data_IF_708044040011
#
_entry.id   IF_708044040011
#
_cell.length_a   1.000
_cell.length_b   1.000
_cell.length_c   1.000
_cell.angle_alpha   90.00
_cell.angle_beta   90.00
_cell.angle_gamma   90.00
#
_symmetry.space_group_name_H-M   'P 1'
#
loop_
_entity.id
_entity.type
_entity.pdbx_description
1 polymer ?
#
# COMPACT_ATOMS: atom_id res chain seq x y z
N UNK A 1 21.00 -36.67 69.14
CA UNK A 1 21.69 -36.82 67.96
C UNK A 1 20.56 -36.06 67.08
N UNK A 2 20.66 -35.17 66.70
CA UNK A 2 19.35 -33.90 66.34
C UNK A 2 20.14 -34.42 64.68
N UNK A 3 18.76 -34.68 63.57
CA UNK A 3 19.26 -34.19 62.14
C UNK A 3 18.36 -33.31 62.23
N UNK A 4 18.77 -32.77 60.90
CA UNK A 4 18.30 -31.31 60.31
C UNK A 4 18.06 -31.70 59.09
N UNK A 5 16.71 -31.55 58.86
CA UNK A 5 16.46 -32.00 57.33
C UNK A 5 16.73 -30.72 56.94
N UNK A 6 17.24 -30.62 55.43
CA UNK A 6 17.49 -29.88 54.80
C UNK A 6 16.57 -29.49 53.29
N UNK A 7 15.40 -29.05 53.60
CA UNK A 7 14.63 -28.82 52.46
C UNK A 7 15.03 -27.81 51.44
N UNK A 8 15.44 -28.69 49.92
CA UNK A 8 15.58 -27.95 49.23
C UNK A 8 14.53 -27.36 48.60
N UNK A 9 14.13 -26.22 48.10
CA UNK A 9 13.16 -25.64 47.53
C UNK A 9 13.67 -25.39 45.69
N UNK A 10 13.04 -25.99 44.62
CA UNK A 10 13.19 -26.00 43.48
C UNK A 10 12.31 -24.74 43.08
N UNK A 11 13.06 -24.20 42.64
CA UNK A 11 12.45 -22.88 42.08
C UNK A 11 11.96 -22.76 40.88
N UNK A 12 10.68 -23.74 40.01
CA UNK A 12 10.82 -23.62 38.62
C UNK A 12 10.37 -22.42 38.21
N UNK A 13 11.56 -21.23 37.54
CA UNK A 13 11.38 -20.62 36.85
C UNK A 13 10.53 -20.68 35.49
N UNK A 14 9.03 -20.42 35.30
CA UNK A 14 8.32 -20.43 34.07
C UNK A 14 8.70 -19.16 33.19
N UNK A 15 9.35 -19.58 32.06
CA UNK A 15 10.48 -18.76 30.79
C UNK A 15 8.55 -18.53 29.95
N UNK A 16 8.44 -17.50 30.49
CA UNK A 16 7.07 -17.14 29.19
C UNK A 16 7.73 -16.53 27.77
N UNK A 17 8.23 -17.92 27.05
CA UNK A 17 8.68 -17.51 25.35
C UNK A 17 7.43 -16.38 24.91
N UNK A 18 7.22 -15.48 25.13
CA UNK A 18 6.94 -14.27 23.79
C UNK A 18 6.63 -14.36 22.96
N UNK A 19 5.96 -15.08 22.40
CA UNK A 19 6.39 -15.53 20.54
C UNK A 19 6.36 -13.88 20.22
N UNK A 20 6.97 -13.75 18.76
CA UNK A 20 6.95 -11.97 18.35
C UNK A 20 5.69 -12.03 17.47
N UNK A 21 4.55 -10.59 18.08
CA UNK A 21 3.68 -11.26 17.16
C UNK A 21 3.95 -10.53 15.86
N UNK A 22 4.07 -11.31 14.86
CA UNK A 22 4.07 -10.87 13.07
C UNK A 22 3.10 -10.18 12.96
N UNK A 23 3.49 -8.25 12.59
CA UNK A 23 2.79 -7.70 11.66
C UNK A 23 2.60 -8.07 10.28
N UNK A 24 1.97 -8.16 9.69
CA UNK A 24 1.96 -8.04 7.88
C UNK A 24 0.76 -7.73 7.34
N UNK A 25 1.39 -6.72 6.41
CA UNK A 25 0.03 -6.12 5.21
C UNK A 25 0.51 -5.52 4.45
N UNK A 26 -0.16 -4.93 3.06
CA UNK A 26 0.12 -4.18 1.84
C UNK A 26 -0.62 -3.37 1.55
N UNK A 27 -0.16 -2.48 0.88
CA UNK A 27 -1.06 -1.74 0.09
C UNK A 27 -1.66 -2.60 -1.30
N UNK A 28 -3.23 -2.95 -1.33
CA UNK A 28 -3.56 -3.78 -2.69
C UNK A 28 -4.68 -3.11 -3.84
N UNK A 29 -5.10 -1.97 -3.44
CA UNK A 29 -5.45 -0.73 -4.40
C UNK A 29 -5.23 0.62 -3.53
N UNK A 30 -4.88 1.68 -4.57
CA UNK A 30 -3.96 1.26 -5.73
C UNK A 30 -2.77 0.26 -5.78
N UNK A 31 -2.66 -0.86 -6.43
CA UNK A 31 -1.60 -1.71 -6.43
C UNK A 31 -0.35 -1.21 -5.98
N UNK A 32 0.87 -1.40 -4.87
CA UNK A 32 2.14 -1.28 -4.60
C UNK A 32 2.61 -1.92 -5.55
N UNK A 33 3.98 -1.20 -5.48
CA UNK A 33 4.81 -2.13 -6.11
C UNK A 33 4.79 -3.84 -5.51
N UNK A 34 4.71 -3.92 -4.60
CA UNK A 34 4.85 -5.70 -4.03
C UNK A 34 3.43 -6.13 -4.23
N UNK A 35 2.77 -5.40 -4.82
CA UNK A 35 1.14 -6.07 -5.28
C UNK A 35 1.42 -6.32 -7.13
N UNK A 36 2.20 -5.52 -7.33
CA UNK A 36 2.16 -5.70 -8.90
C UNK A 36 3.07 -6.82 -9.10
N UNK A 37 4.40 -7.05 -8.13
CA UNK A 37 5.08 -8.49 -7.88
C UNK A 37 4.32 -9.67 -7.77
N UNK A 38 3.33 -9.68 -6.71
CA UNK A 38 2.68 -10.65 -6.88
C UNK A 38 1.37 -10.80 -7.93
N UNK A 39 0.57 -9.79 -7.95
CA UNK A 39 -0.33 -10.18 -9.47
C UNK A 39 0.13 -10.57 -10.50
N UNK A 40 1.23 -9.60 -10.72
CA UNK A 40 1.45 -9.29 -12.49
C UNK A 40 2.51 -10.38 -12.71
N UNK A 41 3.28 -10.81 -11.59
CA UNK A 41 4.59 -11.40 -11.66
C UNK A 41 5.81 -10.81 -12.92
N UNK A 42 5.84 -9.21 -12.33
CA UNK A 42 6.86 -8.59 -12.70
C UNK A 42 7.99 -9.06 -12.96
N UNK A 43 8.71 -9.34 -13.91
CA UNK A 43 10.35 -9.08 -14.36
C UNK A 43 11.46 -8.71 -13.20
N UNK A 44 11.63 -9.49 -12.27
CA UNK A 44 12.77 -8.74 -11.16
C UNK A 44 12.51 -8.58 -10.30
N UNK A 45 10.79 -9.06 -9.25
CA UNK A 45 10.47 -8.89 -8.44
C UNK A 45 11.38 -9.81 -7.38
N UNK A 46 12.07 -10.72 -7.90
CA UNK A 46 12.72 -11.37 -6.45
C UNK A 46 11.66 -12.15 -5.53
N UNK A 47 12.16 -12.05 -4.64
CA UNK A 47 10.96 -13.05 -3.11
C UNK A 47 9.81 -11.69 -2.53
N UNK A 48 9.64 -11.12 -3.01
CA UNK A 48 8.43 -9.78 -2.67
C UNK A 48 7.41 -10.27 -3.54
N UNK A 49 7.66 -10.87 -4.11
CA UNK A 49 5.78 -11.56 -5.02
C UNK A 49 5.58 -12.67 -3.89
N UNK A 50 5.98 -13.45 -3.28
CA UNK A 50 6.01 -14.63 -2.35
C UNK A 50 5.42 -14.30 -1.05
N UNK A 51 6.24 -12.73 -0.76
CA UNK A 51 5.41 -11.97 0.62
C UNK A 51 5.95 -11.05 0.70
N UNK A 52 4.40 -10.40 -0.04
CA UNK A 52 4.07 -8.84 -0.40
C UNK A 52 4.19 -8.13 0.87
N UNK A 53 3.54 -9.03 1.44
CA UNK A 53 2.87 -8.19 3.02
C UNK A 53 3.96 -8.38 4.12
N UNK A 54 5.11 -8.77 3.32
CA UNK A 54 6.77 -8.23 4.89
C UNK A 54 7.64 -7.12 4.47
N UNK A 55 7.32 -6.37 3.52
CA UNK A 55 7.71 -5.64 3.87
C UNK A 55 8.26 -4.46 5.16
N UNK A 56 9.08 -4.86 5.73
CA UNK A 56 9.08 -4.18 7.37
C UNK A 56 10.36 -3.71 7.29
N UNK A 57 10.64 -3.00 8.18
CA UNK A 57 12.26 -1.82 8.62
C UNK A 57 11.54 -1.01 9.41
N UNK A 58 13.10 -0.56 10.10
CA UNK A 58 12.53 0.64 10.97
C UNK A 58 11.96 1.84 10.29
N UNK A 59 11.12 2.65 11.57
CA UNK A 59 10.31 3.36 11.22
C UNK A 59 10.84 4.52 10.83
N UNK A 60 10.33 5.61 10.15
CA UNK A 60 11.00 6.94 9.83
C UNK A 60 11.73 6.58 8.41
N UNK A 61 11.77 5.55 7.30
CA UNK A 61 12.44 5.85 6.30
C UNK A 61 12.12 6.51 5.05
N UNK A 62 12.08 7.04 3.64
CA UNK A 62 11.30 7.21 2.96
C UNK A 62 11.91 6.47 1.46
N UNK A 63 12.54 5.44 1.83
CA UNK A 63 12.52 4.23 0.93
C UNK A 63 11.65 3.43 0.67
N UNK A 64 11.14 2.54 -0.57
CA UNK A 64 9.90 1.93 -0.81
C UNK A 64 10.11 0.87 -0.37
N UNK A 65 11.25 -0.13 0.34
CA UNK A 65 11.42 -0.80 1.11
C UNK A 65 11.81 -0.75 2.71
N UNK A 66 11.63 0.58 3.06
CA UNK A 66 12.18 0.97 4.15
C UNK A 66 13.59 1.41 4.47
N UNK A 67 14.59 0.91 3.65
CA UNK A 67 15.77 1.07 3.62
C UNK A 67 15.87 -0.22 4.38
N UNK A 68 15.23 -1.27 4.56
CA UNK A 68 15.59 -2.88 4.86
C UNK A 68 16.76 -3.41 4.23
N UNK A 69 17.01 -4.58 4.82
CA UNK A 69 17.99 -5.43 4.21
C UNK A 69 17.37 -6.28 3.24
N UNK A 70 16.32 -6.71 2.82
CA UNK A 70 15.15 -6.98 2.18
C UNK A 70 14.77 -6.44 1.01
N UNK A 71 14.09 -7.08 0.18
CA UNK A 71 13.20 -6.48 -1.21
C UNK A 71 14.25 -5.27 -1.68
N UNK A 72 15.68 -5.19 -2.44
CA UNK A 72 15.98 -3.77 -2.92
C UNK A 72 15.60 -3.63 -3.85
N UNK A 73 14.66 -4.63 -4.87
CA UNK A 73 14.14 -4.29 -6.07
C UNK A 73 12.67 -3.52 -6.11
N UNK A 74 12.45 -3.44 -4.81
CA UNK A 74 11.60 -1.97 -4.93
C UNK A 74 11.79 -0.99 -4.98
N UNK A 75 12.96 -0.42 -4.47
CA UNK A 75 13.70 1.01 -4.96
C UNK A 75 14.29 0.92 -6.03
N UNK A 76 14.83 -0.17 -7.40
CA UNK A 76 14.84 0.17 -8.26
C UNK A 76 13.61 1.14 -9.62
N UNK A 77 14.00 2.36 -9.58
CA UNK A 77 13.35 2.84 -10.23
C UNK A 77 13.14 2.69 -11.97
N UNK A 78 14.02 2.07 -12.21
CA UNK A 78 14.22 2.08 -13.84
C UNK A 78 12.94 0.68 -13.75
N UNK A 79 12.42 -0.67 -12.63
CA UNK A 79 12.37 -1.53 -13.12
C UNK A 79 10.14 -1.12 -12.70
N UNK A 80 10.03 0.11 -12.36
CA UNK A 80 9.25 0.87 -12.29
C UNK A 80 8.29 1.74 -13.44
N UNK A 81 8.93 2.19 -13.84
CA UNK A 81 8.86 2.98 -15.07
C UNK A 81 7.60 2.75 -15.59
N UNK A 82 7.55 1.66 -16.41
CA UNK A 82 6.03 1.07 -16.57
C UNK A 82 4.99 0.10 -16.22
N UNK A 83 5.37 0.29 -14.63
CA UNK A 83 4.04 0.08 -13.40
C UNK A 83 3.51 0.68 -12.85
N UNK A 84 1.96 1.77 -13.27
CA UNK A 84 2.03 2.54 -12.78
C UNK A 84 0.25 2.26 -12.90
N UNK A 85 -0.61 2.67 -11.88
CA UNK A 85 -2.42 3.19 -12.18
C UNK A 85 -2.84 4.27 -12.23
N UNK A 86 -3.54 4.48 -13.60
CA UNK A 86 -4.14 5.33 -13.52
C UNK A 86 -5.15 5.77 -12.76
N UNK A 87 -5.47 6.81 -11.94
CA UNK A 87 -6.37 6.98 -11.26
C UNK A 87 -6.97 8.50 -11.22
N UNK A 88 -7.95 8.50 -10.75
CA UNK A 88 -9.22 9.89 -11.64
C UNK A 88 -9.86 9.76 -10.08
N UNK A 89 -9.06 11.17 -9.17
CA UNK A 89 -9.41 11.74 -8.35
C UNK A 89 -10.85 12.19 -7.84
N UNK A 90 -11.68 12.32 -7.22
CA UNK A 90 -12.78 12.15 -6.43
C UNK A 90 -12.40 13.10 -5.37
N UNK A 91 -13.20 14.68 -4.97
CA UNK A 91 -12.61 15.22 -4.59
C UNK A 91 -11.42 15.56 -3.99
N UNK A 92 -10.82 15.78 -4.79
CA UNK A 92 -9.15 15.69 -4.57
C UNK A 92 -8.62 14.66 -3.61
N UNK A 93 -9.16 13.58 -3.92
CA UNK A 93 -8.53 11.98 -2.92
C UNK A 93 -9.20 10.99 -3.57
N UNK A 94 -7.96 9.89 -3.57
CA UNK A 94 -8.11 8.39 -3.83
C UNK A 94 -7.95 7.58 -2.95
N UNK A 95 -8.85 6.74 -2.92
CA UNK A 95 -8.98 5.60 -1.82
C UNK A 95 -7.39 4.65 -1.59
N UNK A 96 -7.08 4.70 -0.92
CA UNK A 96 -5.92 3.51 -0.57
C UNK A 96 -6.34 2.14 0.02
N UNK A 97 -6.28 0.76 -0.11
CA UNK A 97 -6.84 -0.59 0.49
C UNK A 97 -5.67 -0.72 0.98
N UNK A 98 -5.35 -1.18 2.50
CA UNK A 98 -4.46 -1.99 2.85
C UNK A 98 -4.95 -3.32 3.13
N UNK A 99 -4.48 -4.21 2.54
CA UNK A 99 -4.73 -5.91 3.40
C UNK A 99 -3.81 -6.22 4.19
N UNK A 100 -4.37 -6.31 5.45
CA UNK A 100 -3.90 -6.72 6.83
C UNK A 100 -3.65 -8.32 6.78
N UNK A 101 -2.78 -9.33 6.54
CA UNK A 101 -2.62 -10.37 6.85
C UNK A 101 -2.50 -11.03 7.84
N UNK A 102 -1.66 -9.86 8.75
CA UNK A 102 -1.48 -10.65 10.30
C UNK A 102 -1.98 -8.75 11.04
N UNK A 103 -3.03 -8.21 11.09
CA UNK A 103 -3.24 -7.04 11.64
C UNK A 103 -2.72 -7.47 13.18
N UNK A 104 -2.34 -5.72 13.28
CA UNK A 104 -1.86 -5.54 14.45
C UNK A 104 -1.64 -3.59 15.55
N UNK A 105 -1.79 -3.82 16.47
CA UNK A 105 -1.95 -2.50 17.18
C UNK A 105 -1.10 -1.75 15.77
N UNK A 106 -1.34 -0.45 16.09
CA UNK A 106 -1.53 1.09 14.79
C UNK A 106 -1.14 1.86 15.65
N UNK A 107 0.17 2.87 15.70
CA UNK A 107 0.34 3.97 15.53
C UNK A 107 -0.64 4.83 14.74
N UNK A 108 -0.12 4.96 13.61
CA UNK A 108 -0.43 5.91 13.15
C UNK A 108 -0.56 5.15 11.34
N UNK A 109 -1.03 5.90 10.24
CA UNK A 109 -0.72 5.45 8.94
C UNK A 109 -0.71 6.89 8.30
N UNK A 110 0.71 6.57 6.92
CA UNK A 110 0.98 8.07 6.76
C UNK A 110 1.24 7.79 5.15
N UNK A 111 1.30 8.88 4.62
CA UNK A 111 0.98 8.81 2.97
C UNK A 111 2.00 10.24 2.56
N UNK A 112 3.03 9.62 1.90
CA UNK A 112 4.07 10.72 1.29
C UNK A 112 4.36 10.60 -0.31
N UNK A 113 4.08 11.94 -0.70
CA UNK A 113 4.45 11.96 -2.05
C UNK A 113 5.81 12.37 -2.29
N UNK A 114 6.77 11.43 -3.26
CA UNK A 114 7.77 12.07 -3.67
C UNK A 114 7.91 12.98 -4.89
N UNK A 115 8.86 13.91 -4.48
CA UNK A 115 9.15 15.51 -5.02
C UNK A 115 10.50 15.98 -5.77
N UNK A 116 10.78 16.56 -6.38
CA UNK A 116 12.03 16.62 -6.75
C UNK A 116 13.08 17.07 -4.86
N UNK A 117 12.42 17.84 -4.48
CA UNK A 117 12.95 18.44 -3.17
C UNK A 117 12.78 17.72 -2.12
N UNK A 118 12.18 16.33 -2.80
CA UNK A 118 11.98 15.37 -1.53
C UNK A 118 10.54 14.55 -1.02
N UNK A 119 10.40 14.48 -0.30
CA UNK A 119 8.90 13.93 0.45
C UNK A 119 8.10 14.68 1.11
N UNK A 120 7.15 15.03 0.63
CA UNK A 120 5.77 15.76 1.36
C UNK A 120 4.98 14.84 1.66
N UNK A 121 4.73 15.29 3.18
CA UNK A 121 3.18 14.74 3.55
C UNK A 121 1.85 14.96 2.89
N UNK A 122 0.82 14.01 2.71
CA UNK A 122 -0.28 13.84 2.15
C UNK A 122 -1.55 14.36 3.48
N UNK A 123 -1.28 12.88 3.99
CA UNK A 123 -2.14 12.09 5.09
C UNK A 123 -1.52 11.85 6.12
N UNK A 124 -1.99 11.74 7.53
CA UNK A 124 -1.48 11.10 8.52
C UNK A 124 -3.20 10.73 9.20
N UNK A 125 -3.13 9.01 8.83
CA UNK A 125 -4.26 8.77 9.88
C UNK A 125 -4.03 8.04 11.49
N UNK A 126 -4.33 8.73 12.12
CA UNK A 126 -4.05 8.15 13.93
C UNK A 126 -5.21 6.91 14.54
N UNK A 127 -4.27 6.16 14.71
CA UNK A 127 -4.89 5.04 15.12
C UNK A 127 -4.60 4.79 16.95
N UNK A 128 -3.67 5.57 17.01
CA UNK A 128 -3.17 5.63 19.35
C UNK A 128 -3.54 4.41 19.41
N UNK A 129 -3.05 3.08 18.76
CA UNK A 129 -2.83 1.71 19.19
C UNK A 129 -3.97 0.49 18.99
N UNK A 130 -4.78 1.18 18.53
CA UNK A 130 -5.78 0.40 18.14
C UNK A 130 -5.50 -0.46 17.75
N UNK A 131 -6.35 -1.74 17.08
CA UNK A 131 -6.34 -3.09 16.67
C UNK A 131 -7.75 -3.07 14.89
N UNK A 132 -6.57 -2.73 14.27
CA UNK A 132 -7.25 -2.35 12.47
C UNK A 132 -8.00 -4.10 12.06
N UNK A 133 -9.23 -3.66 11.16
CA UNK A 133 -9.44 -4.42 10.96
C UNK A 133 -8.60 -4.92 9.81
N UNK A 134 -8.87 -6.25 9.39
CA UNK A 134 -7.51 -6.79 8.31
C UNK A 134 -7.74 -5.85 6.73
N UNK A 135 -8.71 -5.56 6.57
CA UNK A 135 -9.15 -4.38 5.30
C UNK A 135 -9.43 -2.93 5.55
N UNK A 136 -7.96 -2.20 5.64
CA UNK A 136 -8.65 -0.61 5.71
C UNK A 136 -8.41 0.52 5.11
N UNK A 137 -9.20 0.64 4.70
CA UNK A 137 -9.43 1.92 3.38
C UNK A 137 -9.11 3.22 3.94
N UNK A 138 -8.18 4.17 3.47
CA UNK A 138 -8.20 5.71 3.83
C UNK A 138 -8.43 6.39 2.50
N UNK A 139 -9.29 7.68 2.22
CA UNK A 139 -9.67 8.81 1.56
C UNK A 139 -7.61 9.50 1.54
N UNK A 140 -6.77 9.29 0.87
CA UNK A 140 -5.68 10.01 0.52
C UNK A 140 -5.66 11.19 -0.32
N UNK A 141 -5.86 12.46 0.18
CA UNK A 141 -5.92 13.58 -0.17
C UNK A 141 -4.25 13.90 -1.43
N UNK A 142 -4.81 14.17 -2.98
CA UNK A 142 -3.96 14.57 -3.80
C UNK A 142 -3.29 15.99 -3.37
N UNK A 143 -3.83 16.88 -2.59
CA UNK A 143 -3.58 18.67 -2.80
C UNK A 143 -2.99 19.05 -4.10
N UNK A 144 -3.89 18.85 -6.01
CA UNK A 144 -3.81 19.30 -6.83
C UNK A 144 -2.50 18.08 -7.30
N UNK A 145 -1.96 17.35 -7.00
CA UNK A 145 -0.82 16.81 -7.72
C UNK A 145 -1.16 16.28 -8.78
N UNK A 146 -0.58 16.04 -10.16
CA UNK A 146 -1.49 15.67 -11.26
C UNK A 146 -0.41 14.75 -12.08
N UNK A 147 -0.46 14.21 -12.78
CA UNK A 147 0.50 13.38 -13.86
C UNK A 147 1.06 12.04 -12.90
N UNK A 148 2.52 11.28 -13.42
CA UNK A 148 3.26 10.07 -12.90
C UNK A 148 3.91 10.90 -11.44
N UNK A 149 3.45 9.67 -10.44
CA UNK A 149 3.83 10.39 -8.62
C UNK A 149 4.31 8.91 -8.49
N UNK A 150 5.13 8.72 -7.20
CA UNK A 150 4.96 7.59 -6.47
C UNK A 150 4.46 8.26 -5.14
N UNK A 151 3.75 7.82 -4.62
CA UNK A 151 3.28 7.53 -2.91
C UNK A 151 4.04 6.62 -2.20
N UNK A 152 4.39 7.18 -1.17
CA UNK A 152 4.56 5.85 0.21
C UNK A 152 3.75 5.91 1.19
N UNK A 153 3.31 5.03 1.16
CA UNK A 153 2.82 4.54 2.22
C UNK A 153 3.32 3.53 3.31
N UNK A 154 3.11 4.31 4.21
CA UNK A 154 3.28 3.63 5.84
C UNK A 154 2.31 3.26 6.79
N UNK A 155 2.64 1.78 7.58
CA UNK A 155 1.65 1.81 8.37
C UNK A 155 2.70 1.19 9.51
N UNK A 156 2.61 2.41 10.77
CA UNK A 156 3.32 2.28 11.61
C UNK A 156 2.43 1.33 13.10
N UNK A 157 3.68 0.51 13.32
CA UNK A 157 3.18 -0.21 14.35
C UNK A 157 3.14 0.35 15.74
N UNK A 158 2.72 0.26 16.54
CA UNK A 158 1.98 0.85 18.05
C UNK A 158 3.63 0.61 18.81
N UNK A 159 3.73 -0.81 18.83
CA UNK A 159 4.32 -1.41 20.45
C UNK A 159 5.89 -2.37 19.97
N UNK A 160 6.26 -1.79 18.65
CA UNK A 160 7.08 -1.96 18.14
C UNK A 160 8.19 -0.54 17.58
N UNK A 161 9.31 -0.79 17.10
CA UNK A 161 9.92 0.35 15.94
C UNK A 161 9.70 0.31 14.84
N UNK A 162 9.16 -0.59 14.09
CA UNK A 162 9.04 -0.80 12.71
C UNK A 162 7.71 -0.63 12.25
N UNK A 163 7.68 -0.47 11.37
CA UNK A 163 6.56 -0.06 9.97
C UNK A 163 6.68 -0.91 8.69
N UNK A 164 5.51 -1.13 8.25
CA UNK A 164 5.48 -1.86 7.01
C UNK A 164 5.48 -0.67 5.60
N UNK A 165 5.97 -1.14 4.62
CA UNK A 165 6.26 0.17 3.79
C UNK A 165 5.75 -0.24 2.34
N UNK A 166 4.65 0.40 1.87
CA UNK A 166 4.54 0.09 0.74
C UNK A 166 4.46 1.20 -0.65
N UNK A 167 5.25 1.36 -1.91
CA UNK A 167 5.17 2.69 -2.56
C UNK A 167 4.32 2.18 -3.99
N UNK A 168 3.08 3.43 -4.18
CA UNK A 168 2.60 3.04 -4.91
C UNK A 168 2.68 4.12 -6.18
N UNK A 169 2.89 3.35 -7.23
CA UNK A 169 2.75 4.28 -8.69
C UNK A 169 1.51 4.66 -9.59
N UNK A 170 1.22 5.84 -9.49
CA UNK A 170 0.39 6.49 -10.19
C UNK A 170 0.13 7.42 -11.08
N UNK A 171 -0.80 7.32 -12.05
CA UNK A 171 -0.85 8.48 -13.01
C UNK A 171 -2.07 9.24 -12.72
N UNK A 172 -1.82 10.28 -12.42
CA UNK A 172 -2.74 10.99 -11.90
C UNK A 172 -3.47 12.08 -13.16
N UNK A 173 -4.83 11.80 -13.24
CA UNK A 173 -5.58 12.23 -14.45
C UNK A 173 -6.78 12.88 -13.93
N UNK A 174 -6.44 14.35 -14.29
CA UNK A 174 -8.03 15.39 -13.70
C UNK A 174 -8.71 15.28 -14.93
N UNK A 175 -10.21 15.74 -14.81
CA UNK A 175 -10.69 16.11 -15.65
C UNK A 175 -10.39 17.24 -16.28
N UNK A 176 -10.04 18.05 -17.81
CA UNK A 176 -9.99 18.86 -18.01
C UNK A 176 -11.06 20.16 -17.58
N UNK A 177 -11.08 21.37 -17.58
CA UNK A 177 -11.63 22.09 -16.94
C UNK A 177 -12.66 22.50 -18.30
N UNK A 178 -12.74 22.00 -19.38
CA UNK A 178 -13.33 21.94 -20.11
C UNK A 178 -14.45 20.86 -20.37
N UNK A 179 -13.53 19.45 -20.17
CA UNK A 179 -14.86 18.42 -20.25
C UNK A 179 -15.58 18.11 -19.17
N UNK A 180 -14.98 18.91 -17.91
CA UNK A 180 -15.93 19.19 -16.67
C UNK A 180 -17.10 19.77 -16.93
N UNK A 181 -16.84 20.67 -17.75
CA UNK A 181 -18.79 21.25 -17.82
C UNK A 181 -19.25 19.85 -18.79
N UNK A 182 -19.11 19.45 -19.78
CA UNK A 182 -20.02 18.38 -20.46
C UNK A 182 -19.91 17.25 -19.81
N UNK A 183 -19.51 17.09 -18.31
CA UNK A 183 -19.93 15.60 -18.02
C UNK A 183 -20.74 16.31 -16.73
N UNK A 184 -20.73 17.73 -16.42
CA UNK A 184 -21.48 18.48 -15.49
C UNK A 184 -22.86 18.47 -16.24
N UNK A 185 -22.88 18.84 -17.21
CA UNK A 185 -24.18 18.55 -18.10
C UNK A 185 -24.76 17.56 -18.50
N UNK A 186 -23.96 16.16 -18.52
CA UNK A 186 -24.70 15.20 -18.75
C UNK A 186 -25.13 14.73 -17.58
N UNK A 187 -24.61 14.82 -16.63
CA UNK A 187 -24.44 14.64 -15.71
C UNK A 187 -26.55 15.50 -14.80
N UNK A 188 -26.11 16.60 -15.21
CA UNK A 188 -27.44 17.25 -14.98
C UNK A 188 -28.65 16.92 -15.88
N UNK A 189 -28.20 16.02 -17.06
CA UNK A 189 -29.30 15.12 -18.01
C UNK A 189 -29.27 14.20 -17.65
N UNK A 190 -29.35 13.60 -16.26
CA UNK A 190 -29.74 12.50 -16.04
C UNK A 190 -29.78 11.29 -16.83
N UNK A 191 -28.46 11.66 -17.67
CA UNK A 191 -27.97 10.24 -18.82
C UNK A 191 -26.40 9.06 -17.95
N UNK A 192 -26.22 9.62 -17.06
CA UNK A 192 -25.10 8.96 -16.60
C UNK A 192 -25.94 7.37 -15.14
N UNK A 193 -25.97 6.28 -15.89
CA UNK A 193 -26.24 5.48 -15.29
C UNK A 193 -24.73 4.75 -15.11
N UNK A 194 -24.90 3.74 -14.11
CA UNK A 194 -23.44 2.70 -13.62
C UNK A 194 -22.74 1.98 -14.84
N UNK A 195 -24.08 1.62 -15.52
CA UNK A 195 -23.84 0.40 -16.21
C UNK A 195 -22.77 1.05 -18.10
N UNK A 196 -22.60 2.26 -17.64
CA UNK A 196 -21.54 2.60 -18.63
C UNK A 196 -20.28 2.21 -18.49
N UNK A 197 -19.50 2.03 -17.45
CA UNK A 197 -17.80 1.67 -17.21
C UNK A 197 -18.22 0.26 -17.45
N UNK A 198 -18.57 -0.67 -17.47
CA UNK A 198 -18.48 -1.64 -17.49
C UNK A 198 -18.59 -2.36 -19.11
N UNK A 199 -19.14 -1.77 -19.46
CA UNK A 199 -19.16 -1.68 -21.65
C UNK A 199 -18.03 -1.29 -22.34
N UNK A 200 -17.60 -0.28 -21.76
CA UNK A 200 -16.38 -0.04 -22.52
C UNK A 200 -15.22 -0.80 -22.18
N UNK A 201 -15.06 -1.23 -20.82
CA UNK A 201 -14.01 -2.39 -20.65
C UNK A 201 -14.07 -3.84 -21.37
N UNK A 202 -15.08 -4.15 -21.57
CA UNK A 202 -15.15 -4.99 -22.90
C UNK A 202 -15.52 -4.93 -24.16
N UNK A 203 -15.39 -3.11 -24.70
CA UNK A 203 -15.10 -3.26 -26.24
C UNK A 203 -13.61 -3.45 -26.70
N UNK A 204 -12.76 -3.01 -25.34
CA UNK A 204 -11.17 -3.18 -25.80
C UNK A 204 -10.34 -4.02 -25.81
N UNK A 205 -11.21 -4.84 -25.52
CA UNK A 205 -10.44 -6.38 -25.15
C UNK A 205 -10.83 -7.69 -26.28
N UNK A 206 -11.90 -6.90 -27.30
CA UNK A 206 -11.99 -8.04 -28.31
C UNK A 206 -11.67 -7.86 -29.60
N UNK A 207 -10.15 -7.23 -29.73
CA UNK A 207 -9.44 -7.26 -30.86
C UNK A 207 -7.90 -7.44 -31.24
N UNK A 208 -7.40 -8.57 -31.76
CA UNK A 208 -6.76 -9.14 -32.33
C UNK A 208 -5.64 -9.71 -31.14
N UNK A 209 -5.02 -10.83 -31.57
CA UNK A 209 -3.66 -11.85 -31.91
C UNK A 209 -2.92 -11.00 -32.13
N UNK A 210 -1.94 -10.92 -31.05
CA UNK A 210 -0.84 -9.76 -31.35
C UNK A 210 -0.02 -9.25 -29.90
N UNK A 211 1.12 -9.36 -29.34
CA UNK A 211 2.31 -9.70 -28.73
C UNK A 211 2.17 -7.80 -28.13
N UNK A 212 1.24 -8.00 -27.34
CA UNK A 212 1.00 -6.52 -26.63
C UNK A 212 2.33 -6.25 -26.03
N UNK A 213 3.18 -5.18 -25.79
CA UNK A 213 3.53 -5.48 -24.56
C UNK A 213 2.84 -5.09 -23.26
N UNK A 214 3.00 -5.31 -22.11
CA UNK A 214 2.75 -5.10 -20.77
C UNK A 214 2.88 -3.84 -20.18
N UNK A 215 2.05 -2.40 -21.08
CA UNK A 215 1.81 -1.53 -20.59
C UNK A 215 0.46 -1.61 -19.71
N UNK A 216 0.69 -1.75 -18.68
CA UNK A 216 -1.07 -2.04 -17.76
C UNK A 216 -1.07 -1.09 -16.98
N UNK A 217 -1.98 0.01 -17.71
CA UNK A 217 -2.56 0.72 -17.13
C UNK A 217 -4.09 0.04 -16.54
N UNK A 218 -3.89 -0.36 -14.96
CA UNK A 218 -5.16 -0.32 -14.30
C UNK A 218 -6.18 0.62 -14.09
N UNK A 219 -7.49 0.70 -14.66
CA UNK A 219 -7.81 1.72 -14.94
C UNK A 219 -8.83 1.46 -13.51
#
# INVERSE_FOLDING_TARGET
MNIFALSVFVTVSLSMVVAPVAAHGYVTHPPSRQAFCRELNVPGCGEVKWEPQSVEAPKGSFECNGNGKWFPELKNEGLWEDYYTRVHPVADAIPFTWHLTAPHKTSNWEYFIRTPEGHKELASFEDFGAMPPATVVQQVPLHGYTGRQTILARWNIFDTENTFYACVDVDIVRPSTRAGCEADNLAAAGLGSEESWTNRYRANNHGSNGDIPVQKVLA
#
